data_IF_082034275665
#
_entry.id   IF_082034275665
#
_cell.length_a   1.000
_cell.length_b   1.000
_cell.length_c   1.000
_cell.angle_alpha   90.00
_cell.angle_beta   90.00
_cell.angle_gamma   90.00
#
_symmetry.space_group_name_H-M   'P 1'
#
loop_
_entity.id
_entity.type
_entity.pdbx_description
1 polymer ?
#
# COMPACT_ATOMS: atom_id res chain seq x y z
N UNK A 1 15.98 -19.08 -24.59
CA UNK A 1 16.47 -18.84 -25.69
C UNK A 1 16.94 -17.73 -25.07
N UNK A 2 18.42 -17.92 -24.78
CA UNK A 2 19.28 -16.48 -24.12
C UNK A 2 19.77 -15.64 -25.39
N UNK A 3 19.28 -14.58 -25.01
CA UNK A 3 19.17 -13.57 -26.90
C UNK A 3 20.92 -12.90 -26.81
N UNK A 4 21.88 -13.59 -27.53
CA UNK A 4 22.99 -12.98 -27.74
C UNK A 4 23.09 -11.63 -28.09
N UNK A 5 24.23 -10.98 -27.22
CA UNK A 5 24.37 -9.58 -26.77
C UNK A 5 25.23 -9.57 -28.95
N UNK A 6 25.03 -8.41 -29.42
CA UNK A 6 25.58 -7.97 -30.68
C UNK A 6 26.83 -7.69 -30.54
N UNK A 7 27.95 -8.64 -31.84
CA UNK A 7 29.11 -8.55 -31.47
C UNK A 7 30.18 -6.96 -31.09
N UNK A 8 29.51 -5.82 -31.80
CA UNK A 8 29.37 -4.95 -31.74
C UNK A 8 29.60 -4.24 -29.96
N UNK A 9 28.71 -4.66 -29.32
CA UNK A 9 28.20 -4.40 -28.12
C UNK A 9 29.37 -5.17 -27.24
N UNK A 10 29.81 -6.37 -27.58
CA UNK A 10 30.35 -7.46 -27.15
C UNK A 10 31.87 -6.90 -27.31
N UNK A 11 32.20 -6.21 -28.70
CA UNK A 11 33.50 -5.76 -28.67
C UNK A 11 33.91 -4.48 -27.67
N UNK A 12 32.90 -3.85 -27.54
CA UNK A 12 32.92 -2.03 -26.85
C UNK A 12 33.07 -2.69 -25.65
N UNK A 13 32.32 -3.55 -24.96
CA UNK A 13 32.74 -4.03 -23.65
C UNK A 13 34.09 -4.74 -23.25
N UNK A 14 34.30 -5.07 -23.97
CA UNK A 14 35.94 -5.75 -23.88
C UNK A 14 37.04 -4.35 -23.91
N UNK A 15 37.14 -3.73 -24.84
CA UNK A 15 37.87 -2.13 -25.19
C UNK A 15 37.95 -1.49 -23.46
N UNK A 16 36.42 -1.60 -22.90
CA UNK A 16 36.01 -0.43 -22.18
C UNK A 16 36.95 -1.45 -20.47
N UNK A 17 36.74 -3.16 -20.61
CA UNK A 17 37.58 -3.67 -19.66
C UNK A 17 39.11 -3.50 -19.65
N UNK A 18 39.85 -3.61 -20.51
CA UNK A 18 40.56 -3.43 -21.00
C UNK A 18 41.45 -2.33 -20.49
N UNK A 19 40.82 -0.96 -20.63
CA UNK A 19 41.53 -0.12 -19.74
C UNK A 19 41.28 0.35 -18.10
N UNK A 20 42.18 0.14 -17.45
CA UNK A 20 42.10 0.94 -15.98
C UNK A 20 40.78 1.44 -15.47
N UNK A 21 39.63 1.26 -15.75
CA UNK A 21 38.33 1.84 -15.27
C UNK A 21 37.60 1.10 -14.31
N UNK A 22 37.24 1.22 -13.77
CA UNK A 22 36.42 1.03 -12.28
C UNK A 22 34.76 0.33 -13.39
N UNK A 23 34.56 -0.39 -12.47
CA UNK A 23 32.97 -1.11 -13.32
C UNK A 23 31.83 0.05 -13.34
N UNK A 24 31.79 0.97 -12.44
CA UNK A 24 30.44 1.95 -12.25
C UNK A 24 31.09 3.14 -13.53
N UNK A 25 32.12 2.97 -13.78
CA UNK A 25 32.23 4.34 -14.83
C UNK A 25 32.32 3.18 -16.27
N UNK A 26 32.44 2.26 -16.33
CA UNK A 26 32.22 1.50 -17.45
C UNK A 26 30.52 1.01 -17.90
N UNK A 27 30.21 0.82 -17.09
CA UNK A 27 28.12 1.02 -16.74
C UNK A 27 27.50 2.42 -17.13
N UNK A 28 28.36 3.71 -16.88
CA UNK A 28 27.61 4.80 -16.88
C UNK A 28 27.96 5.12 -18.73
N UNK A 29 29.07 4.19 -19.28
CA UNK A 29 29.47 4.57 -21.01
C UNK A 29 28.64 4.05 -21.80
N UNK A 30 28.06 2.85 -21.32
CA UNK A 30 27.28 1.84 -22.39
C UNK A 30 25.98 2.71 -22.57
N UNK A 31 25.57 2.55 -23.78
CA UNK A 31 24.08 3.30 -24.44
C UNK A 31 23.11 2.17 -23.23
N UNK A 32 22.56 2.85 -22.46
CA UNK A 32 21.29 2.98 -21.96
C UNK A 32 20.63 1.03 -23.02
N UNK A 33 20.92 0.05 -21.95
CA UNK A 33 20.72 -1.11 -21.87
C UNK A 33 18.93 -0.98 -21.48
N UNK A 34 18.28 -0.67 -22.04
CA UNK A 34 17.13 0.02 -21.42
C UNK A 34 16.04 -1.06 -21.29
N UNK A 35 16.07 -1.86 -20.17
CA UNK A 35 14.88 -3.39 -20.44
C UNK A 35 13.96 -2.88 -21.06
N UNK A 36 13.83 -3.91 -21.53
CA UNK A 36 12.93 -3.94 -23.27
C UNK A 36 11.69 -4.05 -22.21
N UNK A 37 10.79 -2.55 -22.82
CA UNK A 37 9.74 -1.89 -22.01
C UNK A 37 8.93 -3.35 -22.27
N UNK A 38 8.26 -3.32 -20.67
CA UNK A 38 7.57 -4.60 -20.26
C UNK A 38 6.21 -3.84 -21.15
N UNK A 39 5.45 -5.50 -20.82
CA UNK A 39 3.50 -4.62 -21.18
C UNK A 39 3.86 -3.97 -20.18
N UNK A 40 2.81 -2.72 -21.02
CA UNK A 40 2.32 -1.46 -20.37
C UNK A 40 0.99 -2.11 -19.81
N UNK A 41 0.90 -1.70 -18.05
CA UNK A 41 -0.26 -2.34 -17.76
C UNK A 41 -1.69 -1.62 -18.07
N UNK A 42 -2.28 -2.65 -18.46
CA UNK A 42 -3.99 -2.70 -18.31
C UNK A 42 -4.68 -1.08 -17.87
N UNK A 43 -4.22 -0.65 -17.25
CA UNK A 43 -4.78 0.40 -16.69
C UNK A 43 -4.13 2.03 -16.58
N UNK A 44 -4.36 2.75 -16.89
CA UNK A 44 -3.64 3.84 -16.96
C UNK A 44 -3.49 4.72 -15.23
N UNK A 45 -2.49 5.78 -15.11
CA UNK A 45 -2.17 5.59 -13.42
C UNK A 45 -3.47 6.79 -13.43
N UNK A 46 -3.57 7.24 -14.28
CA UNK A 46 -4.95 8.49 -13.87
C UNK A 46 -6.36 7.62 -13.46
N UNK A 47 -6.51 6.54 -14.03
CA UNK A 47 -7.63 6.08 -13.27
C UNK A 47 -7.07 5.25 -12.12
N UNK A 48 -5.90 4.77 -12.18
CA UNK A 48 -5.35 4.48 -10.82
C UNK A 48 -5.62 5.37 -9.81
N UNK A 49 -5.10 6.19 -9.79
CA UNK A 49 -5.04 7.63 -8.65
C UNK A 49 -6.42 8.00 -8.22
N UNK A 50 -7.20 7.71 -9.55
CA UNK A 50 -8.58 7.99 -8.55
C UNK A 50 -9.23 7.17 -8.17
N UNK A 51 -8.79 5.83 -8.59
CA UNK A 51 -9.50 4.50 -7.82
C UNK A 51 -9.04 3.94 -6.40
N UNK A 52 -7.37 4.84 -6.08
CA UNK A 52 -7.31 5.18 -5.07
C UNK A 52 -7.58 6.02 -3.84
N UNK A 53 -7.65 6.85 -4.62
CA UNK A 53 -8.97 8.38 -3.94
C UNK A 53 -10.44 7.45 -3.50
N UNK A 54 -10.85 6.89 -3.94
CA UNK A 54 -12.32 6.53 -3.81
C UNK A 54 -12.25 5.31 -2.94
N UNK A 55 -11.29 4.55 -2.98
CA UNK A 55 -11.34 3.56 -1.89
C UNK A 55 -10.79 3.92 -0.53
N UNK A 56 -9.86 5.20 -0.43
CA UNK A 56 -9.78 5.92 0.79
C UNK A 56 -10.89 6.56 1.56
N UNK A 57 -11.19 7.35 0.35
CA UNK A 57 -13.07 7.77 0.97
C UNK A 57 -13.70 7.32 1.28
N UNK A 58 -13.62 5.97 1.30
CA UNK A 58 -15.06 4.69 1.49
C UNK A 58 -16.01 4.56 0.69
N UNK A 59 -16.25 4.84 -0.77
CA UNK A 59 -17.25 4.63 -1.54
C UNK A 59 -16.91 3.19 -2.26
N UNK A 60 -15.43 2.84 -2.28
CA UNK A 60 -15.71 1.95 -2.83
C UNK A 60 -15.30 0.61 -1.18
N UNK A 61 -16.39 0.11 -1.19
CA UNK A 61 -16.27 -0.69 0.22
C UNK A 61 -15.58 -1.91 -0.39
N UNK A 62 -15.80 -2.52 -1.69
CA UNK A 62 -15.25 -3.99 -1.80
C UNK A 62 -14.69 -3.75 -3.00
N UNK A 63 -13.77 -4.84 -3.26
CA UNK A 63 -12.91 -5.33 -4.36
C UNK A 63 -13.64 -5.31 -5.56
N UNK A 64 -15.13 -5.60 -5.37
CA UNK A 64 -16.19 -5.87 -6.87
C UNK A 64 -16.66 -4.77 -6.71
N UNK A 65 -17.11 -3.59 -5.90
CA UNK A 65 -17.57 -2.15 -6.15
C UNK A 65 -16.64 -1.54 -7.31
N UNK A 66 -15.10 -1.69 -6.48
CA UNK A 66 -14.04 -1.39 -7.80
C UNK A 66 -14.24 -2.10 -9.16
N UNK A 67 -14.18 -3.48 -9.17
CA UNK A 67 -14.64 -4.11 -10.60
C UNK A 67 -15.53 -3.66 -11.47
N UNK A 68 -16.74 -3.30 -10.53
CA UNK A 68 -18.12 -2.69 -11.50
C UNK A 68 -17.65 -1.69 -11.86
N UNK A 69 -16.92 -0.42 -11.51
CA UNK A 69 -16.59 0.37 -11.67
C UNK A 69 -16.13 1.01 -12.92
N UNK A 70 -14.54 -0.45 -12.29
CA UNK A 70 -13.40 -0.20 -14.06
C UNK A 70 -14.53 -0.77 -14.58
N UNK A 71 -15.20 -1.88 -14.98
CA UNK A 71 -15.60 -2.37 -16.31
C UNK A 71 -17.18 -1.33 -16.70
N UNK A 72 -17.62 -0.45 -16.06
CA UNK A 72 -18.40 0.40 -16.32
C UNK A 72 -17.61 1.60 -17.22
N UNK A 73 -16.24 1.68 -16.84
CA UNK A 73 -15.48 2.82 -17.57
C UNK A 73 -14.82 2.31 -18.93
N UNK A 74 -15.57 1.15 -19.29
CA UNK A 74 -15.23 0.10 -20.51
C UNK A 74 -14.02 -0.79 -20.48
N UNK A 75 -13.04 -0.59 -19.05
CA UNK A 75 -12.45 -1.58 -18.77
C UNK A 75 -12.10 -3.21 -18.92
N UNK A 76 -11.75 -4.35 -19.80
CA UNK A 76 -12.12 -5.48 -19.62
C UNK A 76 -11.48 -6.11 -18.52
N UNK A 77 -11.53 -6.01 -17.68
CA UNK A 77 -10.71 -6.30 -16.10
C UNK A 77 -11.64 -7.20 -15.86
N UNK A 78 -11.18 -8.77 -15.46
CA UNK A 78 -11.83 -9.78 -14.58
C UNK A 78 -11.50 -9.44 -12.68
N UNK A 79 -12.98 -9.94 -12.26
CA UNK A 79 -12.54 -9.49 -10.73
C UNK A 79 -10.84 -10.12 -10.43
N UNK A 80 -10.36 -11.00 -10.59
CA UNK A 80 -9.26 -10.85 -9.75
C UNK A 80 -7.93 -9.95 -10.59
N UNK A 81 -8.00 -9.23 -11.83
CA UNK A 81 -7.84 -8.07 -12.15
C UNK A 81 -7.55 -6.68 -11.33
N UNK A 82 -8.62 -6.57 -10.82
CA UNK A 82 -9.04 -5.67 -9.92
C UNK A 82 -8.47 -5.79 -8.40
N UNK A 83 -8.61 -7.56 -7.81
CA UNK A 83 -8.06 -7.29 -7.10
C UNK A 83 -6.58 -7.21 -7.21
N UNK A 84 -5.60 -7.91 -7.97
CA UNK A 84 -4.02 -7.59 -8.44
C UNK A 84 -3.75 -5.78 -8.23
N UNK A 85 -4.63 -4.94 -9.05
CA UNK A 85 -4.70 -3.82 -9.07
C UNK A 85 -4.37 -2.87 -7.84
N UNK A 86 -5.77 -4.14 -6.77
CA UNK A 86 -5.50 -3.27 -5.60
C UNK A 86 -4.47 -3.52 -4.19
N UNK A 87 -3.96 -4.54 -4.78
CA UNK A 87 -2.75 -5.16 -4.22
C UNK A 87 -1.52 -4.45 -4.52
N UNK A 88 -1.53 -4.10 -5.59
CA UNK A 88 -0.30 -3.40 -6.52
C UNK A 88 -0.51 -1.55 -5.91
N UNK A 89 -1.50 -1.60 -5.45
CA UNK A 89 -1.64 -0.14 -4.57
C UNK A 89 -1.29 0.11 -2.98
N UNK A 90 -0.92 -1.20 -2.50
CA UNK A 90 -0.45 -2.22 -1.39
C UNK A 90 -2.46 -1.64 -0.40
N UNK A 91 -2.99 -1.90 -0.83
CA UNK A 91 -4.20 -2.05 -0.17
C UNK A 91 -4.40 -3.88 0.12
N UNK A 92 -5.05 -4.02 1.44
CA UNK A 92 -5.04 -5.70 2.33
C UNK A 92 -6.38 -5.30 2.73
N UNK A 93 -7.19 -6.60 2.46
CA UNK A 93 -8.59 -6.50 2.83
C UNK A 93 -8.39 -6.78 4.39
N UNK A 94 -9.13 -6.32 5.57
CA UNK A 94 -8.87 -6.46 7.11
C UNK A 94 -10.47 -6.76 7.51
N UNK A 95 -10.29 -7.70 8.38
CA UNK A 95 -11.96 -7.89 8.82
C UNK A 95 -12.09 -6.51 9.82
N UNK A 96 -13.33 -5.91 10.03
CA UNK A 96 -13.52 -4.84 10.87
C UNK A 96 -13.32 -5.62 12.53
N UNK A 97 -12.60 -5.01 13.28
CA UNK A 97 -12.60 -5.46 14.88
C UNK A 97 -14.62 -4.80 15.68
N UNK A 98 -14.77 -6.21 15.98
CA UNK A 98 -16.03 -5.72 16.96
C UNK A 98 -15.85 -5.22 17.87
N UNK A 99 -16.57 -3.31 17.99
CA UNK A 99 -16.39 -2.49 19.17
C UNK A 99 -17.74 -1.83 19.00
N UNK A 100 -17.35 -1.34 20.23
CA UNK A 100 -19.15 -1.23 21.47
C UNK A 100 -19.18 0.08 20.06
N UNK A 101 -20.48 0.25 20.36
CA UNK A 101 -21.18 1.88 19.77
C UNK A 101 -21.05 3.26 20.48
N UNK A 102 -20.22 3.54 19.98
CA UNK A 102 -19.80 5.24 21.44
C UNK A 102 -21.16 5.97 20.23
N UNK A 103 -22.15 6.13 20.84
CA UNK A 103 -22.46 7.65 20.64
C UNK A 103 -21.86 8.89 21.37
N UNK A 104 -22.55 10.02 20.44
CA UNK A 104 -21.78 11.09 20.85
C UNK A 104 -21.74 11.66 21.54
N UNK A 105 -22.19 11.58 22.63
CA UNK A 105 -22.28 12.08 24.17
C UNK A 105 -21.35 10.93 25.07
N UNK A 106 -21.18 10.10 25.21
CA UNK A 106 -19.81 8.88 25.15
C UNK A 106 -18.50 9.17 24.91
N UNK A 107 -18.45 9.73 23.83
CA UNK A 107 -16.92 10.02 23.25
C UNK A 107 -17.03 11.59 23.84
N UNK A 108 -17.38 12.65 24.11
CA UNK A 108 -16.91 13.61 24.66
C UNK A 108 -16.84 13.26 26.14
N UNK A 109 -17.24 12.50 26.92
CA UNK A 109 -17.26 12.15 27.73
C UNK A 109 -16.18 11.44 28.17
N UNK A 110 -15.62 10.04 27.47
CA UNK A 110 -14.42 9.74 27.51
C UNK A 110 -13.60 10.60 27.03
N UNK A 111 -13.57 11.69 26.34
CA UNK A 111 -12.75 12.77 25.98
C UNK A 111 -12.42 13.45 27.04
N UNK A 112 -13.56 14.14 27.68
CA UNK A 112 -13.23 14.79 28.80
C UNK A 112 -12.64 14.14 29.71
N UNK A 113 -12.96 12.92 30.43
CA UNK A 113 -12.12 12.40 31.13
C UNK A 113 -10.97 12.27 30.82
N UNK A 114 -10.59 11.93 29.44
CA UNK A 114 -9.22 11.64 29.55
C UNK A 114 -7.74 12.62 29.18
N UNK A 115 -8.75 14.10 29.01
CA UNK A 115 -7.91 15.31 28.95
C UNK A 115 -7.83 15.85 30.57
N UNK A 116 -8.69 15.77 31.39
CA UNK A 116 -9.02 15.85 32.75
C UNK A 116 -7.55 14.85 33.66
N UNK A 117 -7.53 13.76 33.07
CA UNK A 117 -6.30 12.82 33.85
C UNK A 117 -5.24 12.74 33.01
N UNK A 118 -4.93 13.44 31.98
CA UNK A 118 -3.73 13.34 30.55
C UNK A 118 -2.10 13.33 31.36
N UNK A 119 -2.31 14.38 32.63
CA UNK A 119 -1.39 14.47 33.34
C UNK A 119 -0.80 13.88 34.22
N UNK A 120 -1.70 12.90 34.93
CA UNK A 120 -1.67 11.95 35.97
C UNK A 120 -0.55 11.15 35.89
N UNK A 121 -0.01 11.31 37.82
CA UNK A 121 1.16 10.74 38.07
C UNK A 121 1.02 9.19 39.00
N UNK A 122 1.90 8.08 38.52
CA UNK A 122 2.13 7.05 39.25
C UNK A 122 1.63 6.89 40.43
N UNK A 123 1.35 7.56 41.23
CA UNK A 123 0.64 7.45 42.76
C UNK A 123 -1.18 8.31 42.47
N UNK A 124 -0.97 9.15 41.28
CA UNK A 124 -2.62 9.31 41.19
C UNK A 124 -3.30 8.46 41.01
N UNK A 125 -2.74 7.10 39.82
CA UNK A 125 -3.59 5.98 39.04
C UNK A 125 -3.22 4.96 40.67
N UNK A 126 -2.08 4.87 41.27
CA UNK A 126 -2.53 3.96 42.95
C UNK A 126 -3.97 4.36 43.59
N UNK A 127 -4.13 5.86 43.25
CA UNK A 127 -5.22 6.23 44.65
C UNK A 127 -6.76 5.74 44.15
N UNK A 128 -6.63 5.53 42.42
CA UNK A 128 -8.09 5.07 41.70
C UNK A 128 -8.12 3.86 42.05
N UNK A 129 -9.13 3.31 42.78
CA UNK A 129 -9.98 2.15 42.88
C UNK A 129 -11.07 2.13 41.25
N UNK A 130 -10.81 0.53 40.75
CA UNK A 130 -11.26 0.61 39.42
C UNK A 130 -12.11 -1.34 40.13
N UNK A 131 -13.52 -1.26 39.84
CA UNK A 131 -14.15 -2.24 40.54
C UNK A 131 -15.75 -2.10 38.66
N UNK A 132 -15.20 -3.59 38.51
CA UNK A 132 -15.95 -3.94 37.25
C UNK A 132 -16.00 -5.40 37.26
N UNK A 133 -17.43 -5.64 37.13
CA UNK A 133 -18.42 -6.91 37.73
C UNK A 133 -18.37 -7.74 36.18
N UNK A 134 -17.41 -8.78 36.51
CA UNK A 134 -17.81 -10.19 35.48
C UNK A 134 -18.61 -10.75 35.62
N UNK A 135 -19.25 -11.51 34.99
CA UNK A 135 -20.59 -12.38 35.07
C UNK A 135 -19.33 -13.63 35.49
N UNK A 136 -19.81 -14.53 36.89
CA UNK A 136 -19.04 -15.88 36.91
C UNK A 136 -19.94 -16.81 36.03
N UNK A 137 -18.51 -17.11 35.77
CA UNK A 137 -18.20 -18.29 34.68
C UNK A 137 -18.82 -19.48 35.31
N UNK A 138 -19.86 -19.93 35.23
CA UNK A 138 -20.67 -21.43 35.32
C UNK A 138 -20.10 -22.35 34.33
#
# INVERSE_FOLDING_TARGET
MTRTISKSAQNQIQLLLASNMTYEQVMERIPRMKAASGRRATIGETTKSYTRRQVIKGEFKTAKAVHQYLNGLGYTISYYGALKLLKSMNFRAKIKAKKPLLNKQHKERRLAWAIAHKFWTTDDWRRMVLSDETKPHH
#
